data_IF_331802276662
#
_entry.id   IF_331802276662
#
_cell.length_a   1.000
_cell.length_b   1.000
_cell.length_c   1.000
_cell.angle_alpha   90.00
_cell.angle_beta   90.00
_cell.angle_gamma   90.00
#
_symmetry.space_group_name_H-M   'P 1'
#
loop_
_entity.id
_entity.type
_entity.pdbx_description
1 polymer ?
#
# COMPACT_ATOMS: atom_id res chain seq x y z
N UNK A 1 23.69 -2.00 15.95
CA UNK A 1 24.21 -1.10 15.63
C UNK A 1 24.42 -1.13 13.91
N UNK A 2 23.44 -0.16 12.95
CA UNK A 2 23.50 -0.32 11.68
C UNK A 2 24.58 1.01 11.44
N UNK A 3 25.83 0.19 10.57
CA UNK A 3 26.53 1.67 10.18
C UNK A 3 26.27 2.51 8.99
N UNK A 4 25.07 3.38 9.56
CA UNK A 4 24.93 4.03 8.20
C UNK A 4 26.22 4.69 7.35
N UNK A 5 26.75 3.91 6.48
CA UNK A 5 27.92 5.01 5.18
C UNK A 5 27.08 6.16 4.72
N UNK A 6 27.65 7.27 4.50
CA UNK A 6 27.05 8.30 3.76
C UNK A 6 27.62 8.42 2.90
N UNK A 7 26.74 8.21 1.32
CA UNK A 7 27.38 8.57 0.61
C UNK A 7 26.66 10.19 -0.03
N UNK A 8 28.10 11.22 -0.59
CA UNK A 8 27.73 12.22 -0.87
C UNK A 8 27.15 11.96 -2.98
N UNK A 9 26.10 12.09 -2.86
CA UNK A 9 25.05 12.51 -4.57
C UNK A 9 24.65 14.04 -4.69
N UNK A 10 25.43 14.42 -5.78
CA UNK A 10 25.06 15.83 -5.90
C UNK A 10 24.95 16.85 -4.48
N UNK A 11 25.99 16.50 -3.98
CA UNK A 11 26.27 17.84 -2.85
C UNK A 11 25.11 17.38 -1.47
N UNK A 12 24.48 16.17 -1.58
CA UNK A 12 23.44 15.98 -0.30
C UNK A 12 24.43 14.22 0.15
N UNK A 13 24.31 14.64 1.64
CA UNK A 13 24.79 13.54 2.42
C UNK A 13 23.59 11.97 2.24
N UNK A 14 23.54 11.35 1.90
CA UNK A 14 22.44 9.96 1.88
C UNK A 14 23.09 8.95 1.96
N UNK A 15 22.08 8.09 2.93
CA UNK A 15 22.29 6.62 3.78
C UNK A 15 22.42 5.88 2.38
N UNK A 16 23.30 5.07 2.77
CA UNK A 16 23.65 3.89 1.37
C UNK A 16 22.37 3.20 1.04
N UNK A 17 22.04 2.77 2.37
CA UNK A 17 20.61 1.58 1.88
C UNK A 17 19.27 2.92 1.19
N UNK A 18 19.14 3.80 1.58
CA UNK A 18 18.37 4.75 0.12
C UNK A 18 19.04 5.20 -0.66
N UNK A 19 20.25 5.07 -1.11
CA UNK A 19 20.37 4.95 -2.48
C UNK A 19 20.25 3.88 -2.66
N UNK A 20 20.79 2.54 -2.40
CA UNK A 20 20.30 0.94 -2.74
C UNK A 20 19.04 1.02 -2.98
N UNK A 21 18.21 1.64 -2.06
CA UNK A 21 16.97 1.33 -3.06
C UNK A 21 15.96 2.26 -3.88
N UNK A 22 16.62 3.21 -4.56
CA UNK A 22 16.46 4.18 -4.96
C UNK A 22 16.75 3.23 -6.31
N UNK A 23 17.81 3.03 -6.49
CA UNK A 23 18.43 2.06 -7.36
C UNK A 23 17.83 0.51 -7.78
N UNK A 24 17.38 -0.51 -6.43
CA UNK A 24 16.45 -1.45 -7.03
C UNK A 24 15.08 -0.89 -7.59
N UNK A 25 14.32 0.11 -7.27
CA UNK A 25 13.59 0.73 -7.63
C UNK A 25 13.15 1.41 -9.11
N UNK A 26 14.56 2.05 -9.45
CA UNK A 26 14.97 1.93 -10.87
C UNK A 26 14.94 0.48 -11.73
N UNK A 27 15.68 0.00 -11.27
CA UNK A 27 15.97 -0.99 -12.02
C UNK A 27 14.54 -1.97 -11.86
N UNK A 28 13.91 -1.95 -11.36
CA UNK A 28 12.28 -2.70 -11.31
C UNK A 28 11.58 -1.83 -12.33
N UNK A 29 11.19 -0.63 -11.83
CA UNK A 29 10.43 0.38 -13.22
C UNK A 29 11.20 0.00 -14.41
N UNK A 30 12.35 -0.27 -14.83
CA UNK A 30 13.03 -1.01 -16.36
C UNK A 30 12.29 -1.78 -17.24
N UNK A 31 12.28 -2.84 -15.83
CA UNK A 31 11.68 -4.26 -16.53
C UNK A 31 9.89 -4.19 -17.09
N UNK A 32 9.34 -3.22 -16.72
CA UNK A 32 8.32 -2.35 -17.12
C UNK A 32 6.87 -3.33 -16.36
N UNK A 33 7.68 -4.18 -15.39
CA UNK A 33 6.34 -4.46 -14.06
C UNK A 33 6.07 -3.93 -13.02
N UNK A 34 4.69 -2.94 -13.24
CA UNK A 34 4.79 -2.64 -12.16
C UNK A 34 4.32 -3.10 -10.53
N UNK A 35 3.64 -4.30 -10.89
CA UNK A 35 3.43 -4.88 -9.89
C UNK A 35 4.50 -5.16 -8.81
N UNK A 36 6.06 -5.54 -9.50
CA UNK A 36 7.24 -5.98 -9.00
C UNK A 36 7.94 -4.74 -7.91
N UNK A 37 7.36 -3.41 -8.46
CA UNK A 37 7.50 -1.98 -7.63
C UNK A 37 6.54 -2.09 -6.57
N UNK A 38 5.43 -2.58 -7.28
CA UNK A 38 4.57 -1.81 -6.03
C UNK A 38 4.97 -2.70 -4.70
N UNK A 39 4.84 -4.44 -4.84
CA UNK A 39 5.72 -5.30 -3.91
C UNK A 39 6.70 -4.97 -3.12
N UNK A 40 7.68 -4.24 -3.89
CA UNK A 40 9.09 -3.94 -3.29
C UNK A 40 8.07 -2.51 -2.34
N UNK A 41 7.50 -1.91 -2.49
CA UNK A 41 6.99 -0.41 -2.14
C UNK A 41 5.99 -0.62 -0.74
N UNK A 42 5.35 -2.14 -0.96
CA UNK A 42 4.49 -3.07 0.36
C UNK A 42 5.19 -3.08 1.10
N UNK A 43 6.58 -3.76 1.04
CA UNK A 43 7.97 -4.56 1.69
C UNK A 43 8.16 -3.42 2.75
N UNK A 44 8.52 -2.19 1.79
CA UNK A 44 9.22 -1.00 2.42
C UNK A 44 8.53 -0.20 3.50
N UNK A 45 7.03 -0.03 3.15
CA UNK A 45 6.10 0.73 3.55
C UNK A 45 5.78 0.25 5.16
N UNK A 46 5.39 -1.45 5.26
CA UNK A 46 5.52 -2.08 6.19
C UNK A 46 6.37 -2.13 7.15
N UNK A 47 7.76 -2.20 6.56
CA UNK A 47 9.13 -1.97 7.74
C UNK A 47 9.20 -0.69 7.83
N UNK A 48 8.89 0.29 7.42
CA UNK A 48 9.06 1.92 8.11
C UNK A 48 7.91 1.79 8.64
N UNK A 49 6.76 1.41 8.47
CA UNK A 49 5.55 2.24 8.96
C UNK A 49 4.82 0.70 9.73
N UNK A 50 5.41 -0.17 10.78
CA UNK A 50 4.82 -1.06 11.33
C UNK A 50 3.40 -1.03 12.17
N UNK A 51 3.40 0.21 12.85
CA UNK A 51 2.42 0.51 13.67
C UNK A 51 1.24 0.80 13.10
N UNK A 52 1.60 1.52 11.11
CA UNK A 52 0.81 1.75 10.37
C UNK A 52 -0.11 0.56 9.94
N UNK A 53 0.94 -0.67 9.07
CA UNK A 53 0.52 -2.01 9.20
C UNK A 53 -0.34 -2.72 9.96
N UNK A 54 0.11 -2.50 11.11
CA UNK A 54 -0.89 -3.10 12.69
C UNK A 54 -1.64 -2.40 12.22
N UNK A 55 -2.45 -1.31 12.72
CA UNK A 55 -3.61 -0.68 12.31
C UNK A 55 -4.75 -0.93 11.11
N UNK A 56 -3.83 -1.12 10.34
CA UNK A 56 -4.75 -1.46 8.68
C UNK A 56 -4.85 -2.71 8.82
N UNK A 57 -4.49 -4.20 9.39
CA UNK A 57 -4.79 -5.31 9.94
C UNK A 57 -5.58 -5.41 11.22
N UNK A 58 -5.92 -4.40 12.22
CA UNK A 58 -7.00 -4.27 12.92
C UNK A 58 -8.31 -3.52 12.58
N UNK A 59 -8.17 -2.54 11.58
CA UNK A 59 -9.42 -1.88 11.19
C UNK A 59 -9.62 -3.13 10.27
N UNK A 60 -8.99 -3.68 9.42
CA UNK A 60 -9.63 -4.86 8.60
C UNK A 60 -10.44 -5.83 9.49
N UNK A 61 -9.90 -6.25 10.07
CA UNK A 61 -10.05 -7.48 11.45
C UNK A 61 -11.66 -6.68 11.67
N UNK A 62 -11.65 -5.72 12.43
CA UNK A 62 -12.71 -5.19 12.72
C UNK A 62 -14.14 -4.55 11.42
N UNK A 63 -14.13 -4.44 11.00
CA UNK A 63 -14.72 -4.22 9.46
C UNK A 63 -15.55 -6.02 8.80
N UNK A 64 -14.67 -6.80 8.94
CA UNK A 64 -15.29 -8.32 8.58
C UNK A 64 -15.97 -8.59 9.56
N UNK A 65 -15.86 -8.23 11.06
CA UNK A 65 -16.56 -8.57 12.11
C UNK A 65 -17.69 -7.99 12.18
N UNK A 66 -17.60 -6.84 11.88
CA UNK A 66 -18.79 -5.91 11.84
C UNK A 66 -19.55 -5.97 10.91
N UNK A 67 -19.17 -6.56 9.59
CA UNK A 67 -20.00 -7.24 8.31
C UNK A 67 -20.82 -8.30 8.61
N UNK A 68 -20.34 -9.47 9.64
CA UNK A 68 -20.83 -10.53 10.36
C UNK A 68 -22.34 -10.20 10.77
N UNK A 69 -22.11 -9.29 11.23
CA UNK A 69 -23.59 -8.58 12.42
C UNK A 69 -24.80 -7.72 11.44
N UNK A 70 -25.73 -8.64 11.07
CA UNK A 70 -26.66 -8.87 10.17
C UNK A 70 -28.07 -7.92 11.02
N UNK A 71 -27.62 -7.56 11.91
CA UNK A 71 -28.70 -7.66 13.13
C UNK A 71 -28.96 -5.43 13.73
N UNK A 72 -27.31 -4.95 13.99
CA UNK A 72 -26.96 -4.06 13.95
C UNK A 72 -26.35 -3.17 12.80
N UNK A 73 -25.85 -4.00 12.05
CA UNK A 73 -25.43 -3.59 10.72
C UNK A 73 -26.47 -2.82 9.95
N UNK A 74 -26.83 -1.78 10.13
CA UNK A 74 -27.69 -0.64 9.34
C UNK A 74 -26.91 0.50 9.54
N UNK A 75 -26.04 0.93 8.84
CA UNK A 75 -25.76 2.22 8.90
C UNK A 75 -27.40 3.31 8.12
N UNK A 76 -27.50 4.57 8.76
CA UNK A 76 -28.58 5.18 8.33
C UNK A 76 -28.23 5.39 6.82
N UNK A 77 -27.85 4.86 5.96
CA UNK A 77 -28.06 5.39 4.44
C UNK A 77 -28.29 3.81 3.50
N UNK A 78 -28.56 2.41 4.81
CA UNK A 78 -28.95 1.07 4.19
C UNK A 78 -27.35 0.00 3.86
N UNK A 79 -28.46 -0.86 3.46
CA UNK A 79 -27.60 -2.62 3.63
C UNK A 79 -26.58 -2.10 2.33
N UNK A 80 -26.49 -1.08 1.45
CA UNK A 80 -25.74 -1.02 0.15
C UNK A 80 -24.68 0.14 -0.01
N UNK A 81 -24.56 0.67 0.61
CA UNK A 81 -23.18 1.32 1.49
C UNK A 81 -21.73 0.37 1.68
N UNK A 82 -22.41 -0.50 2.86
CA UNK A 82 -21.59 -1.79 3.22
C UNK A 82 -20.62 -2.67 2.34
N UNK A 83 -21.42 -2.78 1.36
CA UNK A 83 -20.86 -3.36 0.15
C UNK A 83 -20.15 -2.57 -0.90
N UNK A 84 -19.80 -1.33 -0.39
CA UNK A 84 -18.94 -0.53 -1.26
C UNK A 84 -17.41 -0.15 -1.05
N UNK A 85 -17.25 -0.54 0.54
CA UNK A 85 -15.87 -0.64 1.00
C UNK A 85 -14.97 -2.25 1.06
N UNK A 86 -14.15 -2.38 -0.34
CA UNK A 86 -13.47 -3.24 -0.99
C UNK A 86 -12.59 -3.48 -0.15
N UNK A 87 -11.76 -2.36 -0.02
CA UNK A 87 -10.24 -2.76 0.44
C UNK A 87 -9.91 -1.29 1.24
N UNK A 88 -9.20 -1.22 2.55
CA UNK A 88 -8.31 -0.77 3.08
C UNK A 88 -7.00 0.02 2.49
N UNK A 89 -6.75 0.94 2.18
CA UNK A 89 -5.61 1.83 1.62
C UNK A 89 -5.14 2.38 2.17
N UNK A 90 -3.58 1.81 2.98
CA UNK A 90 -2.78 3.15 3.46
C UNK A 90 -2.78 4.41 2.40
N UNK A 91 -2.98 5.26 2.64
CA UNK A 91 -2.34 6.68 2.44
C UNK A 91 -0.74 6.67 2.11
N UNK A 92 -0.49 6.80 3.24
CA UNK A 92 1.45 6.44 2.88
C UNK A 92 1.56 6.15 1.57
N UNK A 93 1.30 4.95 1.81
CA UNK A 93 1.59 3.58 0.84
C UNK A 93 0.92 4.31 -0.67
N UNK A 94 -0.20 5.00 -0.80
CA UNK A 94 -0.63 5.62 -1.89
C UNK A 94 0.37 6.82 -2.78
N UNK A 95 1.16 7.80 -1.76
CA UNK A 95 1.87 8.60 -1.84
C UNK A 95 3.61 7.83 -2.27
N UNK A 96 3.59 6.82 -1.52
CA UNK A 96 5.00 5.95 -2.14
C UNK A 96 4.99 5.53 -3.80
N UNK A 97 3.64 5.39 -4.12
CA UNK A 97 3.07 4.64 -5.07
C UNK A 97 3.23 5.94 -6.53
N UNK A 98 2.91 6.69 -5.52
CA UNK A 98 2.88 8.31 -6.22
C UNK A 98 4.52 8.95 -7.05
N UNK A 99 5.32 8.95 -6.02
CA UNK A 99 6.42 9.06 -6.24
C UNK A 99 7.27 8.49 -7.28
N UNK A 100 6.84 7.04 -7.69
CA UNK A 100 7.15 6.06 -8.44
C UNK A 100 6.87 6.47 -9.92
N UNK A 101 5.37 6.47 -10.28
CA UNK A 101 4.64 6.56 -11.12
C UNK A 101 3.66 8.04 -11.14
N UNK A 102 3.74 8.57 -12.09
CA UNK A 102 2.48 9.38 -12.36
C UNK A 102 0.94 9.04 -12.53
N UNK A 103 0.53 9.76 -13.21
CA UNK A 103 -0.97 9.52 -13.16
C UNK A 103 -1.03 8.26 -15.15
N UNK A 104 -0.52 8.76 -15.87
CA UNK A 104 0.23 8.75 -16.78
C UNK A 104 0.46 7.47 -17.13
N UNK A 105 1.62 6.76 -16.41
CA UNK A 105 2.27 5.69 -16.15
C UNK A 105 1.70 4.59 -15.08
N UNK A 106 0.79 5.10 -14.53
CA UNK A 106 -0.12 4.33 -13.93
C UNK A 106 -1.20 5.07 -13.15
N UNK A 107 -2.29 4.78 -13.94
CA UNK A 107 -4.20 5.14 -13.50
C UNK A 107 -4.30 4.15 -12.42
N UNK A 108 -4.26 4.97 -10.95
CA UNK A 108 -5.13 4.33 -9.76
C UNK A 108 -6.58 4.80 -9.68
N UNK A 109 -6.86 3.98 -10.80
CA UNK A 109 -8.43 3.50 -10.81
C UNK A 109 -8.87 2.17 -10.07
N UNK A 110 -10.41 1.76 -10.21
CA UNK A 110 -11.23 0.54 -9.91
C UNK A 110 -10.67 -0.39 -10.01
N UNK A 111 -9.86 -0.50 -11.30
CA UNK A 111 -9.21 -1.86 -11.91
C UNK A 111 -7.93 -2.06 -11.14
N UNK A 112 -7.13 -0.98 -10.81
CA UNK A 112 -5.76 -1.10 -10.31
C UNK A 112 -6.29 -1.91 -8.73
N UNK A 113 -7.34 -0.98 -8.24
CA UNK A 113 -7.74 -1.42 -6.47
C UNK A 113 -8.00 -3.04 -6.55
N UNK A 114 -8.70 -3.30 -7.26
CA UNK A 114 -9.46 -4.87 -7.34
C UNK A 114 -8.29 -5.45 -7.85
N UNK A 115 -7.35 -5.03 -8.50
CA UNK A 115 -6.11 -6.25 -8.81
C UNK A 115 -5.02 -5.72 -7.61
N UNK A 116 -4.88 -4.71 -7.20
CA UNK A 116 -4.26 -4.54 -5.60
C UNK A 116 -4.80 -5.45 -4.65
N UNK A 117 -6.15 -5.89 -4.26
CA UNK A 117 -6.92 -6.45 -3.61
C UNK A 117 -6.70 -8.06 -3.76
N UNK A 118 -6.17 -8.49 -4.93
CA UNK A 118 -6.45 -9.76 -5.02
C UNK A 118 -4.71 -10.37 -4.95
N UNK A 119 -3.88 -9.28 -4.99
CA UNK A 119 -2.36 -9.14 -4.93
C UNK A 119 -1.69 -9.24 -3.46
N UNK A 120 -2.53 -9.07 -2.92
CA UNK A 120 -2.42 -8.14 -1.22
C UNK A 120 -3.58 -8.37 -0.53
N UNK A 121 -3.87 -9.78 -0.01
CA UNK A 121 -5.38 -9.90 0.37
C UNK A 121 -5.57 -9.43 1.64
N UNK A 122 -4.36 -9.36 1.99
CA UNK A 122 -4.25 -8.16 3.55
C UNK A 122 -5.21 -6.94 3.71
N UNK A 123 -4.80 -6.21 2.72
CA UNK A 123 -5.62 -5.03 2.54
C UNK A 123 -7.34 -5.02 2.57
N UNK A 124 -7.32 -6.45 1.86
CA UNK A 124 -9.17 -6.52 1.60
C UNK A 124 -9.88 -6.46 2.05
N UNK A 125 -10.92 -6.15 2.78
CA UNK A 125 -12.27 -5.87 3.41
C UNK A 125 -13.21 -6.79 3.11
N UNK A 126 -13.82 -6.59 1.72
CA UNK A 126 -14.84 -7.67 1.61
C UNK A 126 -14.10 -8.76 0.95
N UNK A 127 -14.66 -10.07 1.66
CA UNK A 127 -14.35 -11.04 0.65
C UNK A 127 -15.78 -11.41 0.28
N UNK A 128 -16.05 -11.59 -1.31
CA UNK A 128 -17.16 -11.74 -1.86
C UNK A 128 -16.40 -13.44 -2.06
#
# INVERSE_FOLDING_TARGET
>A
MTNSMLVIDGGKIRNVNDVQLVEDIIKLKNKKDHWAVISKLVEIWAAKSPDEEKMVQINIKQYKETLKDKKFGQTLQGKNQERRFKLSFPTSLMMYIRKVYNNEELKIDEKFFDEFGKRYPMFKVATH
#
